data_IF_478998509373
#
_entry.id   IF_478998509373
#
_cell.length_a   1.000
_cell.length_b   1.000
_cell.length_c   1.000
_cell.angle_alpha   90.00
_cell.angle_beta   90.00
_cell.angle_gamma   90.00
#
_symmetry.space_group_name_H-M   'P 1'
#
loop_
_entity.id
_entity.type
_entity.pdbx_description
1 polymer ?
#
# COMPACT_ATOMS: atom_id res chain seq x y z
N UNK A 1 -1.13 18.92 22.11
CA UNK A 1 -1.73 19.17 20.93
C UNK A 1 -0.41 18.56 19.80
N UNK A 2 -0.81 17.85 19.07
CA UNK A 2 0.64 17.44 18.14
C UNK A 2 0.05 18.54 17.14
N UNK A 3 1.03 19.08 16.83
CA UNK A 3 1.11 20.37 15.32
C UNK A 3 0.90 19.51 14.51
N UNK A 4 -0.06 19.96 13.55
CA UNK A 4 -0.25 19.35 12.24
C UNK A 4 0.94 19.66 11.60
N UNK A 5 2.02 18.76 11.63
CA UNK A 5 3.38 19.02 10.80
C UNK A 5 3.07 17.99 9.31
N UNK A 6 3.65 19.33 7.87
CA UNK A 6 2.95 18.32 6.89
C UNK A 6 4.48 18.64 6.46
N UNK A 7 4.96 17.30 5.58
CA UNK A 7 6.26 17.31 5.54
C UNK A 7 6.29 17.35 3.48
N UNK A 8 6.45 18.43 3.00
CA UNK A 8 6.12 18.12 1.49
C UNK A 8 7.81 17.74 0.84
N UNK A 9 8.12 17.33 -0.06
CA UNK A 9 9.12 16.60 -0.37
C UNK A 9 9.21 15.92 -1.91
N UNK A 10 9.89 16.83 -2.88
CA UNK A 10 9.77 17.15 -4.31
C UNK A 10 11.34 16.90 -4.84
N UNK A 11 11.21 15.80 -5.82
CA UNK A 11 12.33 15.52 -7.24
C UNK A 11 11.89 15.76 -8.74
N UNK A 12 12.59 16.30 -9.47
CA UNK A 12 12.20 15.56 -10.97
C UNK A 12 12.58 14.62 -11.05
N UNK A 13 11.68 13.71 -10.82
CA UNK A 13 11.67 12.16 -11.01
C UNK A 13 10.39 11.99 -12.26
N UNK A 14 10.40 11.58 -13.18
CA UNK A 14 9.57 10.76 -14.24
C UNK A 14 9.19 10.29 -14.53
N UNK A 15 9.71 8.86 -13.54
CA UNK A 15 9.50 7.94 -13.95
C UNK A 15 9.59 6.78 -12.59
N UNK A 16 8.93 5.43 -12.64
CA UNK A 16 9.18 5.00 -11.19
C UNK A 16 10.35 3.80 -11.52
N UNK A 17 11.05 3.40 -10.67
CA UNK A 17 11.97 2.79 -10.56
C UNK A 17 11.57 1.24 -11.14
N UNK A 18 11.81 0.62 -11.81
CA UNK A 18 11.46 -1.09 -12.20
C UNK A 18 11.72 -1.91 -11.05
N UNK A 19 11.01 -2.65 -11.76
CA UNK A 19 10.95 -4.87 -10.68
C UNK A 19 12.84 -5.14 -10.71
N UNK A 20 13.40 -5.04 -11.56
CA UNK A 20 14.66 -5.45 -11.78
C UNK A 20 15.26 -5.47 -10.45
N UNK A 21 15.08 -4.89 -9.45
CA UNK A 21 16.24 -5.26 -8.06
C UNK A 21 15.00 -5.13 -6.78
N UNK A 22 13.38 -5.46 -6.87
CA UNK A 22 12.62 -5.67 -6.20
C UNK A 22 12.65 -4.10 -5.48
N UNK A 23 12.46 -3.22 -6.57
CA UNK A 23 12.54 -1.85 -5.96
C UNK A 23 13.21 -1.49 -4.71
N UNK A 24 14.55 -1.98 -4.63
CA UNK A 24 15.47 -1.49 -2.86
C UNK A 24 16.31 -0.08 -3.82
N UNK A 25 16.76 0.29 -2.57
CA UNK A 25 17.51 1.54 -2.76
C UNK A 25 18.94 1.48 -3.40
N UNK A 26 19.20 2.12 -3.65
CA UNK A 26 20.48 2.36 -4.42
C UNK A 26 21.86 3.21 -3.18
N UNK A 27 21.50 3.57 -2.64
CA UNK A 27 22.37 4.21 -1.30
C UNK A 27 21.96 3.07 0.15
N UNK A 28 23.69 2.66 0.62
CA UNK A 28 23.54 1.94 1.85
C UNK A 28 22.82 2.47 3.03
N UNK A 29 22.11 3.15 3.43
CA UNK A 29 21.39 3.63 4.39
C UNK A 29 22.08 2.73 5.61
N UNK A 30 22.47 3.69 6.58
CA UNK A 30 23.21 3.07 7.59
C UNK A 30 21.95 1.98 8.80
N UNK A 31 20.42 2.13 8.36
CA UNK A 31 19.34 1.66 9.04
C UNK A 31 18.30 0.77 8.50
N UNK A 32 19.39 0.77 6.95
CA UNK A 32 18.96 -0.68 5.93
C UNK A 32 19.25 -1.89 6.37
N UNK A 33 17.92 -2.75 6.48
CA UNK A 33 17.57 -4.31 6.72
C UNK A 33 18.57 -5.09 5.98
N UNK A 34 18.84 -4.46 4.67
CA UNK A 34 18.89 -5.51 3.63
C UNK A 34 20.72 -5.39 2.75
N UNK A 35 21.88 -5.09 4.01
CA UNK A 35 22.98 -4.49 3.60
C UNK A 35 23.65 -5.52 2.20
N UNK A 36 23.41 -6.15 2.28
CA UNK A 36 23.71 -7.18 1.23
C UNK A 36 22.92 -7.09 -0.19
N UNK A 37 22.07 -6.12 -0.36
CA UNK A 37 21.61 -6.64 -1.58
C UNK A 37 20.89 -4.89 -1.91
N UNK A 38 21.43 -3.99 -2.91
CA UNK A 38 21.18 -2.72 -2.96
C UNK A 38 20.97 -2.40 -4.63
N UNK A 39 20.24 -1.61 -5.35
CA UNK A 39 19.36 -1.73 -6.50
C UNK A 39 21.18 -0.81 -7.39
N UNK A 40 21.17 -1.37 -8.37
CA UNK A 40 22.51 -0.72 -9.42
C UNK A 40 21.81 0.64 -9.97
N UNK A 41 20.20 0.55 -10.06
CA UNK A 41 19.86 1.89 -10.32
C UNK A 41 19.38 2.62 -9.37
N UNK A 42 19.20 4.28 -9.82
CA UNK A 42 18.60 4.86 -8.91
C UNK A 42 17.55 4.80 -8.33
N UNK A 43 16.57 4.71 -6.98
CA UNK A 43 15.29 4.44 -6.66
C UNK A 43 15.24 5.97 -5.75
N UNK A 44 14.81 6.59 -6.26
CA UNK A 44 14.59 8.01 -5.76
C UNK A 44 13.02 8.31 -4.69
N UNK A 45 12.13 7.25 -5.09
CA UNK A 45 11.29 7.27 -4.56
C UNK A 45 11.42 6.64 -3.28
N UNK A 46 12.78 6.03 -2.53
CA UNK A 46 13.13 5.54 -1.63
C UNK A 46 13.65 6.52 -0.91
N UNK A 47 14.47 7.02 -1.48
CA UNK A 47 15.14 8.26 -0.71
C UNK A 47 13.87 9.29 -0.46
N UNK A 48 13.06 9.43 -1.12
CA UNK A 48 11.45 11.03 -1.05
C UNK A 48 10.66 10.33 0.50
N UNK A 49 10.35 8.80 0.69
CA UNK A 49 9.92 8.08 1.21
C UNK A 49 10.59 8.39 3.26
N UNK A 50 11.99 7.65 2.54
CA UNK A 50 13.22 8.03 3.65
C UNK A 50 13.18 10.16 4.18
N UNK A 51 13.33 10.72 3.38
CA UNK A 51 13.28 12.47 3.72
C UNK A 51 12.05 12.75 4.12
N UNK A 52 10.95 11.95 3.77
CA UNK A 52 9.48 12.47 4.02
C UNK A 52 9.31 12.38 5.54
N UNK A 53 9.82 10.73 5.88
CA UNK A 53 10.02 10.76 7.49
C UNK A 53 10.53 11.47 8.12
N UNK A 54 11.84 11.25 7.28
CA UNK A 54 13.06 12.37 8.31
C UNK A 54 12.39 14.11 8.28
N UNK A 55 12.02 14.53 7.54
CA UNK A 55 11.28 15.85 7.54
C UNK A 55 9.51 15.49 8.97
N UNK A 56 9.06 15.19 8.59
CA UNK A 56 8.40 15.04 9.71
C UNK A 56 8.48 15.16 10.72
N UNK A 57 10.31 14.83 11.39
CA UNK A 57 10.45 14.86 12.98
C UNK A 57 10.43 13.93 13.55
N UNK A 58 10.45 12.73 12.78
CA UNK A 58 10.44 11.12 13.17
C UNK A 58 11.87 10.63 13.98
N UNK A 59 11.82 10.39 14.70
CA UNK A 59 13.43 9.82 15.27
C UNK A 59 14.29 10.59 14.87
N UNK A 60 14.34 12.05 14.90
CA UNK A 60 15.20 12.73 14.11
C UNK A 60 16.48 12.69 15.35
N UNK A 61 16.63 12.74 15.86
CA UNK A 61 18.06 12.09 16.58
C UNK A 61 18.68 11.51 16.57
N UNK A 62 18.00 10.31 16.08
CA UNK A 62 18.83 9.02 15.72
C UNK A 62 18.83 9.00 13.77
N UNK A 63 18.67 10.29 13.42
CA UNK A 63 18.52 10.47 11.98
C UNK A 63 20.23 9.64 11.40
N UNK A 64 20.12 9.05 10.01
CA UNK A 64 21.27 8.51 9.91
C UNK A 64 22.43 7.71 10.33
N UNK A 65 21.27 7.13 11.31
CA UNK A 65 22.35 6.18 12.27
C UNK A 65 21.91 4.72 11.86
N UNK A 66 22.31 3.21 11.97
CA UNK A 66 21.99 2.45 11.75
C UNK A 66 20.89 2.42 13.04
N UNK A 67 20.37 2.63 13.93
CA UNK A 67 19.67 2.55 15.31
C UNK A 67 17.99 3.89 14.38
N UNK A 68 18.41 4.56 13.56
CA UNK A 68 16.76 5.53 13.16
C UNK A 68 15.86 4.59 12.70
N UNK A 69 14.94 4.68 14.10
CA UNK A 69 13.90 4.01 13.83
C UNK A 69 12.45 4.98 13.46
N UNK A 70 12.18 5.69 12.36
CA UNK A 70 10.69 6.43 12.37
C UNK A 70 9.17 6.60 12.82
N UNK A 71 9.57 4.95 12.57
CA UNK A 71 7.64 4.30 12.59
C UNK A 71 7.98 3.80 13.91
N UNK A 72 9.11 3.57 15.31
CA UNK A 72 9.07 3.11 16.23
C UNK A 72 8.55 3.66 17.74
N UNK A 73 7.96 4.88 17.22
CA UNK A 73 6.95 5.34 18.25
C UNK A 73 5.12 4.97 17.91
N UNK A 74 4.95 4.21 16.89
CA UNK A 74 3.59 3.97 16.63
C UNK A 74 3.55 2.35 16.53
N UNK A 75 4.44 1.61 15.95
CA UNK A 75 5.11 -0.06 16.07
C UNK A 75 5.74 -0.55 16.59
N UNK A 76 5.30 -1.90 17.86
CA UNK A 76 6.05 -2.11 18.37
C UNK A 76 6.50 -3.35 17.91
N UNK A 77 7.65 -3.76 18.53
CA UNK A 77 7.77 -5.36 18.35
C UNK A 77 6.65 -6.26 18.68
N UNK A 78 6.79 -7.37 17.45
CA UNK A 78 5.19 -8.60 17.68
C UNK A 78 4.26 -7.70 17.29
N UNK A 79 4.02 -6.47 17.06
CA UNK A 79 2.37 -5.86 16.44
C UNK A 79 2.43 -7.08 15.21
N UNK A 80 0.67 -6.63 14.83
CA UNK A 80 0.42 -6.84 13.52
C UNK A 80 0.36 -5.78 13.06
N UNK A 81 1.08 -5.14 11.63
CA UNK A 81 0.80 -4.20 10.90
C UNK A 81 -0.11 -4.18 9.32
N UNK A 82 -0.94 -3.23 9.54
CA UNK A 82 -1.83 -3.35 7.97
C UNK A 82 -0.98 -1.98 7.71
N UNK A 83 -0.64 -2.60 6.27
CA UNK A 83 -0.38 -1.64 5.30
C UNK A 83 -1.43 -1.59 3.89
N UNK A 84 -2.37 -0.28 4.07
CA UNK A 84 -3.16 -0.80 3.11
C UNK A 84 -2.98 0.49 1.61
N UNK A 85 -2.48 0.22 0.89
CA UNK A 85 -2.01 0.49 -0.28
C UNK A 85 -3.73 1.23 -0.98
N UNK A 86 -3.08 1.86 -2.02
CA UNK A 86 -4.49 1.99 -3.07
C UNK A 86 -4.09 1.39 -4.19
N UNK A 87 -5.02 0.66 -4.24
CA UNK A 87 -5.40 -0.28 -5.51
C UNK A 87 -6.52 -0.42 -5.97
N UNK A 88 -6.58 -0.31 -7.49
CA UNK A 88 -7.73 0.51 -8.56
C UNK A 88 -8.31 -0.82 -9.18
N UNK A 89 -7.50 -1.09 -10.12
CA UNK A 89 -7.93 -1.86 -11.06
C UNK A 89 -6.40 -2.68 -11.66
N UNK A 90 -6.79 -3.83 -12.27
CA UNK A 90 -5.74 -4.09 -12.83
C UNK A 90 -5.07 -4.26 -13.86
N UNK A 91 -5.49 -3.60 -14.58
CA UNK A 91 -5.47 -3.10 -16.43
C UNK A 91 -5.52 -1.48 -16.51
N UNK A 92 -5.21 -0.97 -17.17
CA UNK A 92 -5.29 0.74 -17.84
C UNK A 92 -6.15 0.37 -18.80
N UNK A 93 -7.18 0.90 -19.15
CA UNK A 93 -8.59 0.98 -20.64
C UNK A 93 -7.75 1.69 -21.33
N UNK A 94 -7.20 2.78 -21.32
CA UNK A 94 -6.44 3.64 -22.05
C UNK A 94 -5.16 2.80 -22.77
N UNK A 95 -4.86 1.55 -22.24
CA UNK A 95 -3.33 1.12 -22.91
C UNK A 95 -2.04 1.84 -22.52
N UNK A 96 -2.25 2.34 -20.96
CA UNK A 96 -1.22 2.95 -20.41
C UNK A 96 -0.71 2.50 -19.28
N UNK A 97 -0.02 2.98 -18.68
CA UNK A 97 1.37 2.18 -17.58
C UNK A 97 -0.14 1.95 -15.94
N UNK A 98 -0.09 1.22 -15.05
CA UNK A 98 -0.48 1.04 -14.24
C UNK A 98 -0.40 2.27 -12.98
N UNK A 99 0.62 3.11 -12.89
CA UNK A 99 1.02 4.06 -12.35
C UNK A 99 -0.02 4.79 -11.25
N UNK A 100 -1.10 4.90 -12.28
CA UNK A 100 -2.28 6.16 -11.78
C UNK A 100 -2.97 4.92 -11.22
N UNK A 101 -3.29 3.43 -11.08
CA UNK A 101 -4.41 2.61 -10.87
C UNK A 101 -4.14 1.79 -9.31
N UNK A 102 -1.96 1.79 -8.96
CA UNK A 102 -1.95 1.33 -8.14
C UNK A 102 -0.99 2.47 -7.27
N UNK A 103 -0.81 2.19 -5.88
CA UNK A 103 0.64 2.43 -5.34
C UNK A 103 1.66 1.79 -5.56
N UNK A 104 2.09 2.88 -6.18
CA UNK A 104 3.29 2.15 -6.87
C UNK A 104 4.35 1.27 -5.68
N UNK A 105 4.42 0.24 -6.32
CA UNK A 105 5.71 -0.85 -5.29
C UNK A 105 6.72 -0.39 -4.86
N UNK A 106 7.54 0.67 -5.58
CA UNK A 106 8.55 0.96 -5.25
C UNK A 106 8.21 1.90 -3.79
N UNK A 107 6.75 2.34 -4.13
CA UNK A 107 6.55 3.23 -2.36
C UNK A 107 6.18 2.47 -1.11
N UNK A 108 5.62 1.24 -1.82
CA UNK A 108 5.30 0.16 -1.05
C UNK A 108 6.22 -0.68 -0.13
N UNK A 109 7.58 -0.43 -0.85
CA UNK A 109 8.63 -1.15 -0.85
C UNK A 109 9.80 -0.71 0.18
N UNK A 110 9.08 0.87 -0.12
CA UNK A 110 10.19 1.70 1.25
C UNK A 110 9.60 1.59 2.29
N UNK A 111 8.11 1.71 2.81
CA UNK A 111 7.40 1.47 3.51
C UNK A 111 7.57 0.23 4.73
N UNK A 112 7.74 -0.86 3.42
CA UNK A 112 7.68 -1.76 4.53
C UNK A 112 8.94 -2.60 4.87
N UNK A 113 10.08 -2.05 4.28
CA UNK A 113 11.62 -1.45 5.31
C UNK A 113 11.24 -0.69 6.57
N UNK A 114 10.58 0.44 6.48
CA UNK A 114 10.75 0.76 7.61
C UNK A 114 9.63 0.29 8.63
N UNK A 115 8.72 -0.42 8.34
CA UNK A 115 7.86 -0.90 9.21
C UNK A 115 8.91 -2.64 9.75
N UNK A 116 9.35 -3.13 9.03
CA UNK A 116 10.22 -4.17 9.47
C UNK A 116 11.32 -3.49 10.69
N UNK A 117 11.65 -2.60 10.23
CA UNK A 117 12.71 -1.95 10.52
C UNK A 117 12.20 -1.72 12.47
N UNK A 118 10.34 -1.00 11.97
CA UNK A 118 10.29 -0.86 13.44
C UNK A 118 9.81 -2.39 14.33
N UNK A 119 9.42 -3.63 13.24
CA UNK A 119 9.11 -4.47 14.59
C UNK A 119 10.38 -4.97 14.77
N UNK A 120 11.50 -4.91 14.06
CA UNK A 120 12.92 -5.59 14.76
C UNK A 120 12.94 -7.04 14.29
N UNK A 121 11.86 -7.75 13.50
CA UNK A 121 12.39 -8.67 12.86
C UNK A 121 11.15 -9.65 13.38
N UNK A 122 10.36 -9.21 14.23
CA UNK A 122 8.90 -9.65 14.95
C UNK A 122 7.85 -9.30 14.49
N UNK A 123 6.85 -9.89 14.99
CA UNK A 123 5.21 -9.73 14.48
C UNK A 123 5.36 -10.24 12.56
N UNK A 124 4.07 -9.49 12.34
CA UNK A 124 3.75 -9.97 11.10
C UNK A 124 3.28 -8.38 10.53
N UNK A 125 3.21 -8.34 8.64
CA UNK A 125 2.42 -7.39 8.19
C UNK A 125 1.39 -8.42 7.16
N UNK A 126 0.41 -7.15 7.34
CA UNK A 126 -1.19 -7.97 6.28
C UNK A 126 -0.71 -6.55 5.42
N UNK A 127 -0.65 -6.48 4.11
CA UNK A 127 -0.52 -5.60 2.62
C UNK A 127 -1.89 -6.35 2.24
N UNK A 128 -3.10 -5.23 1.92
CA UNK A 128 -4.29 -5.66 1.53
C UNK A 128 -4.82 -4.44 1.01
N UNK A 129 -5.76 -4.30 -0.18
CA UNK A 129 -6.88 -3.17 -0.26
C UNK A 129 -8.50 -3.93 -0.90
N UNK A 130 -9.29 -2.86 -1.00
CA UNK A 130 -10.70 -3.63 -1.69
C UNK A 130 -10.58 -2.98 -3.02
N UNK A 131 -9.70 -3.11 -4.23
CA UNK A 131 -9.96 -2.55 -5.53
C UNK A 131 -11.50 -2.47 -6.27
N UNK A 132 -11.63 -2.29 -7.23
CA UNK A 132 -13.25 -2.40 -7.58
C UNK A 132 -13.44 -4.02 -8.16
N UNK A 133 -14.66 -4.35 -8.48
CA UNK A 133 -15.09 -5.17 -8.36
C UNK A 133 -15.17 -6.29 -9.24
N UNK A 134 -14.44 -5.95 -10.32
CA UNK A 134 -14.16 -6.05 -11.78
C UNK A 134 -12.47 -6.23 -12.16
N UNK A 135 -11.96 -6.04 -10.85
CA UNK A 135 -10.43 -5.99 -10.70
C UNK A 135 -9.99 -7.50 -10.38
N UNK A 136 -9.36 -8.06 -11.63
CA UNK A 136 -8.75 -9.32 -11.34
C UNK A 136 -7.32 -9.48 -10.59
N UNK A 137 -7.39 -9.86 -9.58
CA UNK A 137 -6.22 -9.84 -7.85
C UNK A 137 -5.04 -9.97 -8.83
N UNK A 138 -4.96 -11.59 -9.01
CA UNK A 138 -3.59 -11.86 -9.23
C UNK A 138 -2.88 -11.00 -10.53
N UNK A 139 -3.37 -10.27 -11.76
CA UNK A 139 -3.18 -9.81 -12.79
C UNK A 139 -2.44 -8.67 -12.00
N UNK A 140 -2.94 -7.54 -11.33
CA UNK A 140 -3.20 -6.84 -10.72
C UNK A 140 -1.65 -6.62 -9.97
N UNK A 141 -1.57 -8.17 -9.32
CA UNK A 141 -0.09 -8.11 -8.43
C UNK A 141 0.95 -8.39 -9.58
N UNK A 142 0.89 -9.04 -10.80
CA UNK A 142 1.85 -9.61 -11.43
C UNK A 142 2.28 -8.12 -12.29
N UNK A 143 0.93 -7.36 -13.10
CA UNK A 143 1.39 -6.74 -13.67
C UNK A 143 2.04 -5.23 -13.22
N UNK A 144 1.82 -4.89 -11.59
CA UNK A 144 2.25 -4.20 -10.71
C UNK A 144 3.46 -4.58 -10.43
N UNK A 145 4.18 -5.42 -10.54
CA UNK A 145 5.25 -6.01 -10.12
C UNK A 145 5.17 -6.23 -8.50
N UNK A 146 4.30 -6.19 -7.78
CA UNK A 146 3.94 -6.35 -6.35
C UNK A 146 4.45 -7.59 -6.30
N UNK A 147 4.39 -9.12 -6.51
CA UNK A 147 5.11 -10.49 -6.71
C UNK A 147 6.19 -10.26 -6.31
N UNK A 148 7.06 -9.50 -6.99
CA UNK A 148 8.20 -9.31 -7.38
C UNK A 148 9.28 -8.87 -6.08
N UNK A 149 8.36 -7.59 -5.64
CA UNK A 149 8.34 -7.14 -4.32
C UNK A 149 8.12 -8.08 -2.95
N UNK A 150 6.98 -9.02 -2.92
CA UNK A 150 6.96 -9.90 -1.87
C UNK A 150 7.81 -10.44 -2.30
N UNK A 151 7.97 -11.65 -3.20
CA UNK A 151 9.23 -12.77 -3.31
C UNK A 151 10.78 -12.35 -2.58
N UNK A 152 10.72 -11.07 -2.85
CA UNK A 152 12.20 -10.30 -1.94
C UNK A 152 12.21 -10.63 -0.48
N UNK A 153 10.90 -10.70 -0.31
CA UNK A 153 10.73 -10.28 1.53
C UNK A 153 10.53 -11.55 1.99
N UNK A 154 10.05 -12.83 1.30
CA UNK A 154 9.85 -14.16 1.23
C UNK A 154 11.18 -14.72 1.61
N UNK A 155 12.07 -14.41 0.58
CA UNK A 155 13.30 -15.32 0.51
C UNK A 155 14.12 -14.68 1.64
N UNK A 156 13.71 -13.72 2.36
CA UNK A 156 14.45 -13.35 3.72
C UNK A 156 13.83 -13.65 5.21
N UNK A 157 12.87 -14.45 4.74
CA UNK A 157 12.44 -15.32 6.06
C UNK A 157 11.19 -14.08 6.46
N UNK A 158 11.34 -13.23 5.92
CA UNK A 158 10.19 -11.81 6.71
C UNK A 158 8.77 -12.34 5.71
N UNK A 159 7.50 -12.24 6.71
CA UNK A 159 6.02 -12.67 5.87
C UNK A 159 5.49 -11.26 5.88
N UNK A 160 5.21 -11.32 4.55
CA UNK A 160 4.00 -10.66 4.51
C UNK A 160 2.64 -10.99 3.40
N UNK A 161 1.83 -11.04 4.60
CA UNK A 161 0.16 -11.75 4.15
C UNK A 161 -0.16 -10.70 2.97
N UNK A 162 -0.62 -11.58 2.07
CA UNK A 162 -1.09 -10.50 0.56
C UNK A 162 -2.92 -10.81 0.94
N UNK A 163 -3.63 -9.55 1.14
CA UNK A 163 -5.45 -9.73 1.31
C UNK A 163 -5.97 -8.79 0.45
N UNK A 164 -7.70 -9.97 -0.38
CA UNK A 164 -8.24 -8.91 -0.74
C UNK A 164 -9.42 -8.30 0.04
N UNK A 165 -9.81 -7.71 0.60
CA UNK A 165 -10.88 -7.10 1.36
C UNK A 165 -12.04 -6.81 0.74
N UNK A 166 -12.66 -7.53 -0.36
CA UNK A 166 -13.58 -7.26 -1.04
C UNK A 166 -14.53 -8.56 -0.31
N UNK A 167 -15.66 -8.39 0.04
CA UNK A 167 -16.76 -9.05 -0.19
C UNK A 167 -17.24 -9.91 -1.30
N UNK A 168 -17.57 -9.02 -2.18
CA UNK A 168 -17.93 -9.74 -3.21
C UNK A 168 -16.68 -9.38 -4.47
N UNK A 169 -16.52 -9.81 -5.46
CA UNK A 169 -15.91 -10.01 -6.81
C UNK A 169 -16.75 -10.13 -7.92
N UNK A 170 -16.45 -9.27 -9.18
CA UNK A 170 -17.70 -9.55 -10.37
C UNK A 170 -16.67 -10.01 -11.49
N UNK A 171 -17.29 -10.60 -12.40
CA UNK A 171 -16.25 -10.84 -13.64
C UNK A 171 -17.44 -10.37 -14.57
N UNK A 172 -16.34 -8.85 -15.40
CA UNK A 172 -17.18 -8.35 -16.64
C UNK A 172 -16.52 -9.05 -17.80
N UNK A 173 -17.85 -9.54 -18.86
CA UNK A 173 -17.59 -10.11 -20.08
C UNK A 173 -18.25 -9.19 -20.92
N UNK A 174 -17.67 -8.52 -22.23
CA UNK A 174 -18.07 -7.92 -23.04
C UNK A 174 -18.76 -6.79 -22.67
N UNK A 175 -18.40 -6.04 -21.46
CA UNK A 175 -18.91 -5.07 -21.16
C UNK A 175 -19.92 -5.21 -19.83
N UNK A 176 -20.49 -5.92 -20.06
CA UNK A 176 -21.54 -6.61 -19.06
C UNK A 176 -21.20 -7.75 -17.77
N UNK A 177 -21.46 -7.63 -16.42
CA UNK A 177 -21.26 -8.31 -15.24
C UNK A 177 -22.30 -9.61 -15.77
N UNK A 178 -21.06 -10.62 -15.53
CA UNK A 178 -21.74 -12.11 -15.76
C UNK A 178 -22.03 -12.41 -14.57
N UNK A 179 -20.55 -12.32 -14.25
CA UNK A 179 -20.70 -13.35 -12.18
C UNK A 179 -20.35 -12.72 -11.05
N UNK A 180 -21.35 -12.68 -9.93
CA UNK A 180 -20.90 -12.45 -8.91
C UNK A 180 -19.95 -13.73 -7.84
N UNK A 181 -18.54 -13.37 -7.49
CA UNK A 181 -18.30 -14.95 -6.66
C UNK A 181 -18.03 -13.95 -5.35
N UNK A 182 -18.10 -14.99 -4.30
CA UNK A 182 -17.89 -14.24 -2.87
C UNK A 182 -16.81 -14.21 -3.08
N UNK A 183 -15.67 -12.96 -2.24
CA UNK A 183 -14.65 -12.41 -2.25
C UNK A 183 -14.41 -13.25 -0.50
N UNK A 184 -13.04 -13.00 -0.94
CA UNK A 184 -12.02 -13.47 0.55
C UNK A 184 -12.42 -13.03 1.62
N UNK A 185 -12.96 -11.48 2.04
CA UNK A 185 -13.38 -11.17 3.27
C UNK A 185 -15.03 -11.28 3.34
N UNK A 186 -15.81 -11.89 2.51
CA UNK A 186 -16.92 -12.48 2.86
C UNK A 186 -17.90 -13.19 4.04
N UNK A 187 -16.67 -13.91 4.68
CA UNK A 187 -16.95 -14.53 6.22
C UNK A 187 -16.34 -13.67 7.13
N UNK A 188 -15.35 -12.46 6.78
CA UNK A 188 -14.90 -11.78 8.40
C UNK A 188 -15.05 -10.73 8.11
N UNK A 189 -16.59 -9.97 7.16
CA UNK A 189 -16.74 -8.62 7.32
C UNK A 189 -17.82 -8.63 8.84
N UNK A 190 -17.54 -7.39 9.36
CA UNK A 190 -18.92 -6.84 10.01
C UNK A 190 -19.43 -5.98 9.28
N UNK A 191 -20.97 -5.53 9.35
CA UNK A 191 -21.73 -4.30 8.91
C UNK A 191 -21.66 -3.95 10.25
N UNK A 192 -20.63 -2.76 9.93
CA UNK A 192 -20.95 -1.35 10.80
C UNK A 192 -21.75 -0.30 10.44
N UNK A 193 -23.13 0.27 11.23
CA UNK A 193 -23.62 0.84 11.11
C UNK A 193 -23.43 2.05 11.65
N UNK A 194 -22.84 3.36 11.11
CA UNK A 194 -22.52 4.65 11.61
C UNK A 194 -23.69 5.53 11.91
N UNK A 195 -24.83 5.58 10.42
CA UNK A 195 -25.97 6.54 11.23
C UNK A 195 -25.65 7.77 11.42
N UNK A 196 -25.85 8.38 12.19
CA UNK A 196 -25.78 9.66 12.40
C UNK A 196 -24.28 10.41 13.34
N UNK A 197 -23.51 9.41 13.15
CA UNK A 197 -21.92 9.52 13.27
C UNK A 197 -21.26 9.39 12.34
N UNK A 198 -21.75 9.18 10.58
CA UNK A 198 -21.27 9.16 9.34
C UNK A 198 -21.03 10.82 9.41
N UNK A 199 -19.68 10.82 8.90
CA UNK A 199 -19.14 12.16 8.21
C UNK A 199 -20.22 12.44 6.94
N UNK A 200 -21.07 11.99 6.33
CA UNK A 200 -22.23 11.81 5.33
C UNK A 200 -23.36 12.13 5.60
N UNK A 201 -23.73 11.86 6.73
CA UNK A 201 -24.97 11.66 7.70
C UNK A 201 -26.08 13.27 7.12
N UNK A 202 -25.28 14.15 7.00
CA UNK A 202 -26.28 15.11 6.90
C UNK A 202 -26.23 15.72 4.94
N UNK A 203 -25.50 14.89 4.83
CA UNK A 203 -25.21 14.80 2.76
C UNK A 203 -26.50 14.89 2.30
N UNK A 204 -26.89 15.93 1.66
CA UNK A 204 -28.10 15.61 1.16
C UNK A 204 -27.82 14.09 -0.19
N UNK A 205 -29.53 13.55 -0.32
CA UNK A 205 -29.17 12.51 -0.54
C UNK A 205 -29.12 12.60 -2.19
N UNK A 206 -28.96 13.31 -3.01
CA UNK A 206 -28.70 13.59 -4.32
C UNK A 206 -27.18 13.40 -4.51
N UNK A 207 -26.47 14.21 -3.28
CA UNK A 207 -24.80 14.10 -2.81
C UNK A 207 -24.27 12.63 -2.66
N UNK A 208 -25.37 11.77 -2.01
CA UNK A 208 -24.91 10.58 -1.42
C UNK A 208 -24.80 9.60 -2.82
N UNK A 209 -26.24 9.65 -3.56
CA UNK A 209 -26.06 8.86 -5.08
C UNK A 209 -25.36 9.35 -5.76
N UNK A 210 -24.47 10.49 -5.82
CA UNK A 210 -23.33 10.60 -7.00
C UNK A 210 -21.51 10.01 -6.28
N UNK A 211 -21.57 9.75 -5.20
CA UNK A 211 -20.92 9.24 -4.50
C UNK A 211 -20.96 7.84 -4.41
N UNK A 212 -21.76 6.84 -4.99
CA UNK A 212 -21.91 6.03 -4.81
C UNK A 212 -20.62 5.36 -6.29
N UNK A 213 -19.98 4.23 -5.71
CA UNK A 213 -19.45 3.17 -6.71
C UNK A 213 -20.77 2.41 -7.67
N UNK A 214 -20.69 3.10 -8.78
CA UNK A 214 -21.81 2.15 -9.72
C UNK A 214 -21.59 0.26 -9.36
N UNK A 215 -20.63 0.52 -9.23
CA UNK A 215 -20.06 -1.44 -9.47
C UNK A 215 -20.64 -2.55 -7.93
N UNK A 216 -20.79 -1.01 -6.46
CA UNK A 216 -21.24 -1.72 -5.78
C UNK A 216 -22.69 -1.92 -5.28
N UNK A 217 -23.15 -2.81 -5.29
CA UNK A 217 -24.79 -2.94 -4.72
C UNK A 217 -24.83 -3.48 -3.10
N UNK A 218 -25.22 -2.17 -1.97
CA UNK A 218 -25.04 -2.29 -0.96
C UNK A 218 -26.17 -3.67 -0.37
N UNK A 219 -25.48 -4.37 0.61
CA UNK A 219 -26.36 -5.57 0.70
C UNK A 219 -27.42 -5.07 1.85
N UNK A 220 -28.90 -5.36 0.82
CA UNK A 220 -29.93 -4.98 1.81
C UNK A 220 -30.49 -5.58 2.78
#
# INVERSE_FOLDING_TARGET
MLSNKIALVHRDVFKYPGADYAFRPSIPYPEYIFPDYLSSRANEVYDMVREGLFRMGLDAVRYGTKNWNPLGVYINHGDTVLLKPNFVMHENGSGGDMDCLITHPSVIAAVLDYVFIALGGTGKVILGDAPIQDCHWDELLSNGGIDTMLAFYKERGLQVELQDFRNVKRDVKDGVYADQQQGDSSQHGILVQMGDRSAFAELPEERLRMMRVTNYDPVS
#
